data_IF_470758161691
#
_entry.id   IF_470758161691
#
_cell.length_a   1.000
_cell.length_b   1.000
_cell.length_c   1.000
_cell.angle_alpha   90.00
_cell.angle_beta   90.00
_cell.angle_gamma   90.00
#
_symmetry.space_group_name_H-M   'P 1'
#
loop_
_entity.id
_entity.type
_entity.pdbx_description
1 polymer ?
#
# COMPACT_ATOMS: atom_id res chain seq x y z
N UNK A 1 50.34 37.95 -33.43
CA UNK A 1 49.74 37.63 -33.13
C UNK A 1 49.35 36.39 -32.72
N UNK A 2 50.07 35.92 -31.46
CA UNK A 2 49.40 34.49 -32.21
C UNK A 2 48.67 34.18 -30.55
N UNK A 3 47.68 33.38 -30.55
CA UNK A 3 46.37 33.18 -29.68
C UNK A 3 46.77 32.40 -28.74
N UNK A 4 46.59 32.19 -27.39
CA UNK A 4 46.65 31.64 -26.49
C UNK A 4 45.26 30.61 -26.29
N UNK A 5 45.55 29.34 -26.44
CA UNK A 5 44.65 28.22 -26.42
C UNK A 5 43.97 27.81 -24.72
N UNK A 6 42.71 28.67 -24.29
CA UNK A 6 42.63 28.73 -22.99
C UNK A 6 42.68 26.69 -22.70
N UNK A 7 43.36 26.50 -22.07
CA UNK A 7 42.93 24.57 -21.40
C UNK A 7 41.66 24.76 -20.82
N UNK A 8 40.80 23.97 -20.95
CA UNK A 8 39.37 23.80 -19.67
C UNK A 8 39.69 23.30 -18.57
N UNK A 9 38.98 24.15 -17.86
CA UNK A 9 39.12 23.85 -16.23
C UNK A 9 39.22 22.09 -16.07
N UNK A 10 39.65 21.41 -15.52
CA UNK A 10 39.92 19.57 -14.85
C UNK A 10 38.31 19.95 -14.07
N UNK A 11 37.72 18.86 -14.23
CA UNK A 11 36.37 18.76 -12.82
C UNK A 11 36.97 18.25 -12.04
N UNK A 12 36.99 19.11 -10.71
CA UNK A 12 37.09 18.57 -9.38
C UNK A 12 36.70 17.50 -8.88
N UNK A 13 37.45 16.57 -8.41
CA UNK A 13 37.03 15.53 -7.71
C UNK A 13 35.65 15.48 -6.65
N UNK A 14 34.31 15.50 -7.09
CA UNK A 14 33.26 15.39 -6.08
C UNK A 14 33.52 14.89 -4.87
N UNK A 15 33.50 15.41 -3.78
CA UNK A 15 33.79 15.92 -2.48
C UNK A 15 32.50 14.82 -1.81
N UNK A 16 33.03 13.66 -1.26
CA UNK A 16 31.65 12.77 -0.13
C UNK A 16 31.43 14.34 0.29
N UNK A 17 30.00 14.31 -0.09
CA UNK A 17 28.98 14.96 0.35
C UNK A 17 28.30 14.09 1.68
N UNK A 18 28.98 13.98 2.79
CA UNK A 18 28.33 12.99 3.79
C UNK A 18 26.62 13.63 4.15
N UNK A 19 26.14 12.96 3.51
CA UNK A 19 24.56 13.17 3.84
C UNK A 19 24.62 13.61 5.54
N UNK A 20 23.60 14.63 5.34
CA UNK A 20 23.06 15.45 6.26
C UNK A 20 22.08 14.56 7.51
N UNK A 21 22.90 13.79 8.59
CA UNK A 21 22.64 12.70 9.44
C UNK A 21 21.49 13.81 10.38
N UNK A 22 20.06 13.36 10.49
CA UNK A 22 19.34 13.35 11.16
C UNK A 22 20.00 14.12 12.94
N UNK A 23 19.72 14.91 13.30
CA UNK A 23 19.88 15.57 14.51
C UNK A 23 18.78 14.81 15.47
N UNK A 24 19.47 13.90 16.29
CA UNK A 24 19.26 12.82 17.06
C UNK A 24 19.08 13.08 18.80
N UNK A 25 18.22 12.51 19.52
CA UNK A 25 17.89 12.75 21.36
C UNK A 25 19.05 11.81 21.74
N UNK A 26 19.61 12.04 22.77
CA UNK A 26 20.40 11.16 23.92
C UNK A 26 19.52 10.42 24.66
N UNK A 27 18.39 10.90 24.89
CA UNK A 27 17.06 10.43 25.85
C UNK A 27 16.33 8.93 24.76
N UNK A 28 16.03 8.02 26.23
CA UNK A 28 15.08 7.06 25.60
C UNK A 28 14.20 7.09 24.96
N UNK A 29 13.97 6.58 23.64
CA UNK A 29 12.29 6.82 22.97
C UNK A 29 11.48 5.53 22.97
N UNK A 30 10.38 5.88 22.92
CA UNK A 30 8.74 5.03 22.87
C UNK A 30 8.06 5.49 21.66
N UNK A 31 7.81 4.48 20.43
CA UNK A 31 6.78 5.25 19.53
C UNK A 31 5.47 4.36 19.44
N UNK A 32 4.91 5.66 19.30
CA UNK A 32 3.13 5.20 18.74
C UNK A 32 2.95 5.24 17.67
N UNK A 33 2.30 4.04 17.03
CA UNK A 33 2.45 4.24 15.11
C UNK A 33 0.94 4.14 14.59
N UNK A 34 0.59 4.80 14.37
CA UNK A 34 -0.91 4.81 13.63
C UNK A 34 -1.17 5.39 12.08
N UNK A 35 -1.92 4.78 11.36
CA UNK A 35 -2.09 4.65 9.89
C UNK A 35 -2.71 5.82 10.05
N UNK A 36 -2.44 6.66 8.84
CA UNK A 36 -2.70 8.16 8.56
C UNK A 36 -3.41 7.86 7.55
N UNK A 37 -2.83 6.97 6.52
CA UNK A 37 -3.70 7.08 5.14
C UNK A 37 -3.48 5.72 4.66
N UNK A 38 -4.91 5.23 3.55
CA UNK A 38 -4.42 3.79 3.09
C UNK A 38 -5.28 3.59 2.08
N UNK A 39 -4.34 2.66 0.59
CA UNK A 39 -5.43 2.83 -0.43
C UNK A 39 -4.99 1.59 -1.05
N UNK A 40 -5.49 0.73 -1.69
CA UNK A 40 -5.73 -0.10 -1.93
C UNK A 40 -5.34 -0.12 -3.76
N UNK A 41 -4.77 -0.35 -4.30
CA UNK A 41 -4.83 -0.89 -5.90
C UNK A 41 -4.68 -1.59 -6.49
N UNK A 42 -5.23 -2.26 -7.31
CA UNK A 42 -5.31 -3.59 -7.79
C UNK A 42 -3.74 -4.05 -8.76
N UNK A 43 -3.20 -4.84 -8.34
CA UNK A 43 -1.45 -4.58 -8.79
C UNK A 43 -2.20 -5.67 -10.32
N UNK A 44 -2.82 -6.42 -10.49
CA UNK A 44 -2.83 -7.41 -11.86
C UNK A 44 -2.98 -6.96 -12.89
N UNK A 45 -4.30 -5.87 -12.64
CA UNK A 45 -3.94 -4.72 -13.73
C UNK A 45 -2.99 -3.99 -14.29
N UNK A 46 -2.20 -3.63 -13.19
CA UNK A 46 -0.83 -3.06 -13.58
C UNK A 46 0.12 -4.26 -13.99
N UNK A 47 0.56 -5.08 -13.78
CA UNK A 47 1.71 -5.95 -14.18
C UNK A 47 1.28 -6.77 -15.32
N UNK A 48 -0.50 -7.10 -15.83
CA UNK A 48 -0.48 -7.37 -17.07
C UNK A 48 -1.02 -6.64 -17.89
N UNK A 49 -0.59 -5.19 -17.88
CA UNK A 49 -0.85 -4.20 -19.16
C UNK A 49 0.13 -4.57 -20.35
N UNK A 50 -0.29 -5.16 -20.74
CA UNK A 50 0.41 -5.37 -22.32
C UNK A 50 0.36 -4.19 -23.13
N UNK A 51 -0.95 -3.56 -23.19
CA UNK A 51 -0.75 -1.91 -24.29
C UNK A 51 -1.44 -0.99 -23.94
N UNK A 52 -0.86 -0.10 -23.80
CA UNK A 52 -0.96 1.65 -23.06
C UNK A 52 -2.60 1.60 -23.04
N UNK A 53 -3.13 1.82 -22.01
CA UNK A 53 -4.55 2.55 -21.75
C UNK A 53 -4.76 3.45 -22.60
N UNK A 54 -5.82 3.58 -23.75
CA UNK A 54 -5.86 4.58 -24.19
C UNK A 54 -6.62 5.51 -23.53
N UNK A 55 -5.93 6.84 -23.66
CA UNK A 55 -6.54 7.80 -22.83
C UNK A 55 -8.28 8.36 -23.41
N UNK A 56 -8.86 7.95 -24.06
CA UNK A 56 -10.35 8.61 -24.94
C UNK A 56 -11.46 7.64 -24.35
N UNK A 57 -11.02 6.22 -23.84
CA UNK A 57 -11.78 5.46 -23.12
C UNK A 57 -11.45 5.28 -21.90
N UNK A 58 -12.86 5.11 -20.70
CA UNK A 58 -13.22 5.93 -19.00
C UNK A 58 -11.97 5.01 -18.52
N UNK A 59 -12.14 3.61 -18.99
CA UNK A 59 -11.24 2.28 -18.12
C UNK A 59 -9.93 2.78 -18.39
N UNK A 60 -9.24 3.37 -19.46
CA UNK A 60 -8.01 3.75 -19.92
C UNK A 60 -7.64 4.38 -18.92
N UNK A 61 -8.25 5.75 -18.85
CA UNK A 61 -8.35 7.10 -17.48
C UNK A 61 -8.15 6.54 -16.26
N UNK A 62 -9.07 5.27 -15.96
CA UNK A 62 -9.20 4.80 -15.03
C UNK A 62 -7.35 3.88 -14.40
N UNK A 63 -6.92 3.30 -15.54
CA UNK A 63 -5.25 2.88 -15.07
C UNK A 63 -4.74 3.89 -15.29
N UNK A 64 -4.43 4.75 -16.17
CA UNK A 64 -3.58 5.86 -16.35
C UNK A 64 -3.75 6.83 -14.89
N UNK A 65 -4.85 7.31 -14.31
CA UNK A 65 -4.65 7.37 -12.74
C UNK A 65 -3.53 6.71 -11.99
N UNK A 66 -4.31 5.22 -11.35
CA UNK A 66 -3.79 4.35 -11.22
C UNK A 66 -2.58 4.54 -11.34
N UNK A 67 -2.07 4.12 -12.02
CA UNK A 67 -0.21 4.42 -12.40
C UNK A 67 0.27 5.76 -12.22
N UNK A 68 -0.60 6.61 -12.30
CA UNK A 68 0.25 7.78 -11.77
C UNK A 68 0.06 8.01 -10.23
N UNK A 69 -0.88 7.77 -9.87
CA UNK A 69 -0.91 8.29 -8.54
C UNK A 69 -0.11 6.65 -7.43
N UNK A 70 0.22 5.58 -8.35
CA UNK A 70 1.11 4.65 -7.59
C UNK A 70 2.72 5.10 -8.11
N UNK A 71 3.14 5.76 -8.79
CA UNK A 71 4.98 6.39 -9.16
C UNK A 71 4.68 7.35 -8.12
N UNK A 72 3.78 8.48 -7.97
CA UNK A 72 3.52 9.92 -7.14
C UNK A 72 4.06 9.04 -5.63
N UNK A 73 2.99 8.02 -5.41
CA UNK A 73 3.70 7.41 -4.10
C UNK A 73 5.23 6.51 -4.14
N UNK A 74 5.31 6.43 -5.26
CA UNK A 74 6.62 5.09 -5.15
C UNK A 74 7.52 6.07 -4.78
N UNK A 75 7.30 7.68 -4.69
CA UNK A 75 8.62 8.42 -4.64
C UNK A 75 8.52 8.91 -2.87
N UNK A 76 7.76 8.46 -1.96
CA UNK A 76 7.38 8.78 -0.79
C UNK A 76 8.19 7.21 0.02
N UNK A 77 8.39 7.21 1.19
CA UNK A 77 8.85 6.23 1.84
C UNK A 77 7.05 5.72 3.05
N UNK A 78 6.24 5.42 1.89
CA UNK A 78 5.14 4.39 2.43
C UNK A 78 5.50 2.92 2.77
N UNK A 79 4.65 2.31 3.65
CA UNK A 79 4.43 0.25 3.83
C UNK A 79 3.59 0.29 2.36
N UNK A 80 3.77 -0.83 2.16
CA UNK A 80 2.69 -1.26 1.34
C UNK A 80 3.11 -3.03 1.50
N UNK A 81 1.56 -3.35 1.57
CA UNK A 81 1.06 -5.03 1.75
C UNK A 81 0.53 -5.75 0.13
N UNK A 82 1.44 -6.80 -0.20
CA UNK A 82 0.37 -7.24 -1.05
C UNK A 82 -0.16 -7.99 -0.22
N UNK A 83 -1.51 -8.12 -0.94
CA UNK A 83 -2.92 -8.52 -0.49
C UNK A 83 -3.36 -9.47 -1.16
N UNK A 84 -3.24 -10.64 -0.84
CA UNK A 84 -4.10 -11.74 -1.84
C UNK A 84 -5.73 -11.80 -1.35
N UNK A 85 -6.58 -12.16 -2.68
CA UNK A 85 -8.01 -11.97 -2.19
C UNK A 85 -8.75 -13.27 -3.36
N UNK A 86 -9.90 -14.00 -3.33
CA UNK A 86 -10.15 -14.65 -3.94
C UNK A 86 -10.64 -14.08 -5.48
N UNK A 87 -10.23 -14.31 -5.93
CA UNK A 87 -10.45 -13.77 -7.41
C UNK A 87 -12.08 -13.60 -7.73
N UNK A 88 -12.77 -11.75 -7.76
CA UNK A 88 -13.67 -11.44 -8.27
C UNK A 88 -13.66 -11.26 -9.33
N UNK A 89 -15.01 -11.65 -10.44
CA UNK A 89 -15.25 -10.51 -11.75
C UNK A 89 -16.65 -10.52 -11.69
N UNK A 90 -17.16 -9.54 -12.26
CA UNK A 90 -18.55 -9.61 -12.84
C UNK A 90 -19.21 -10.54 -13.33
N UNK A 91 -20.18 -10.88 -13.38
CA UNK A 91 -20.77 -11.91 -14.42
C UNK A 91 -21.50 -10.97 -14.95
N UNK A 92 -20.79 -11.01 -16.17
CA UNK A 92 -21.16 -10.27 -18.17
C UNK A 92 -22.57 -10.75 -18.32
N UNK A 93 -22.28 -11.98 -18.21
CA UNK A 93 -24.01 -12.73 -18.39
C UNK A 93 -25.03 -13.11 -17.90
N UNK A 94 -24.80 -12.68 -16.58
CA UNK A 94 -25.72 -12.11 -15.62
C UNK A 94 -26.47 -11.10 -15.86
N UNK A 95 -27.45 -11.11 -15.09
CA UNK A 95 -29.00 -10.04 -15.29
C UNK A 95 -28.35 -8.63 -14.66
N UNK A 96 -28.64 -7.57 -14.82
CA UNK A 96 -28.27 -6.72 -13.84
C UNK A 96 -29.36 -6.09 -13.58
N UNK A 97 -30.02 -6.13 -11.93
CA UNK A 97 -31.04 -5.93 -11.93
C UNK A 97 -31.18 -4.57 -10.65
N UNK A 98 -32.24 -3.56 -10.83
CA UNK A 98 -32.72 -2.28 -9.90
C UNK A 98 -33.37 -2.25 -9.29
N UNK A 99 -33.75 -2.05 -7.58
CA UNK A 99 -34.71 -1.60 -6.93
C UNK A 99 -35.80 -1.10 -7.65
N UNK A 100 -36.66 -1.12 -7.25
CA UNK A 100 -38.15 -0.99 -8.18
C UNK A 100 -38.60 0.58 -7.80
N UNK A 101 -37.71 1.32 -6.58
CA UNK A 101 -37.60 2.48 -6.41
C UNK A 101 -36.75 3.54 -5.71
N UNK A 102 -35.53 2.32 -5.94
CA UNK A 102 -34.03 3.33 -5.87
C UNK A 102 -32.89 2.71 -6.36
N UNK A 103 -31.94 3.78 -6.26
CA UNK A 103 -30.37 3.54 -7.01
C UNK A 103 -29.96 2.03 -6.41
N UNK A 104 -30.38 1.23 -5.93
CA UNK A 104 -30.39 0.16 -5.06
C UNK A 104 -29.72 -0.93 -6.47
N UNK A 105 -29.17 -1.27 -6.89
CA UNK A 105 -28.34 -1.99 -8.10
C UNK A 105 -27.58 -3.29 -7.64
N UNK A 106 -28.15 -4.52 -7.71
CA UNK A 106 -27.98 -5.49 -8.12
C UNK A 106 -26.81 -5.84 -9.29
N UNK A 107 -25.82 -6.45 -8.64
CA UNK A 107 -24.89 -6.85 -9.71
C UNK A 107 -24.13 -8.31 -9.52
N UNK A 108 -24.42 -9.25 -10.47
CA UNK A 108 -23.74 -10.26 -10.48
C UNK A 108 -22.13 -10.62 -10.54
N UNK A 109 -21.65 -11.57 -9.67
CA UNK A 109 -20.46 -11.81 -9.46
C UNK A 109 -19.84 -13.06 -10.34
N UNK A 110 -18.59 -13.24 -10.38
CA UNK A 110 -18.21 -14.70 -9.97
C UNK A 110 -17.17 -15.05 -9.03
N UNK A 111 -16.86 -15.83 -8.32
CA UNK A 111 -15.95 -16.26 -7.23
C UNK A 111 -15.18 -17.11 -7.66
N UNK A 112 -13.93 -16.63 -7.60
CA UNK A 112 -12.74 -17.95 -7.20
C UNK A 112 -12.33 -18.66 -8.79
N UNK A 113 -11.38 -19.71 -8.48
CA UNK A 113 -11.51 -20.16 -9.67
C UNK A 113 -12.50 -21.38 -10.28
N UNK A 114 -13.75 -21.76 -9.35
CA UNK A 114 -14.62 -22.57 -9.65
C UNK A 114 -15.79 -21.26 -10.43
N UNK A 115 -15.02 -20.32 -10.39
CA UNK A 115 -16.41 -19.25 -10.81
C UNK A 115 -17.87 -19.28 -10.10
N UNK A 116 -17.74 -19.28 -9.11
CA UNK A 116 -19.22 -19.65 -8.56
C UNK A 116 -19.73 -18.12 -8.16
N UNK A 117 -20.97 -18.44 -8.31
CA UNK A 117 -22.16 -17.33 -8.95
C UNK A 117 -22.21 -16.81 -7.55
N UNK A 118 -22.73 -15.53 -6.92
CA UNK A 118 -22.75 -14.71 -5.92
C UNK A 118 -23.57 -13.57 -6.63
N UNK A 119 -24.50 -12.45 -5.90
CA UNK A 119 -24.21 -11.05 -6.14
C UNK A 119 -24.16 -9.67 -5.18
N UNK A 120 -23.68 -9.04 -5.37
CA UNK A 120 -23.67 -7.23 -4.42
C UNK A 120 -24.64 -6.57 -4.98
N UNK A 121 -25.48 -6.12 -3.66
CA UNK A 121 -26.39 -4.56 -4.07
C UNK A 121 -25.45 -3.56 -3.77
N UNK A 122 -25.53 -2.88 -4.21
CA UNK A 122 -24.81 -1.52 -4.09
C UNK A 122 -25.52 -0.67 -4.16
N UNK A 123 -25.91 0.35 -2.62
CA UNK A 123 -26.35 1.63 -3.18
C UNK A 123 -26.40 3.07 -3.83
N UNK A 124 -26.28 3.55 -4.55
CA UNK A 124 -25.63 4.16 -5.93
C UNK A 124 -26.34 5.75 -5.21
N UNK A 125 -25.30 6.79 -5.12
CA UNK A 125 -25.71 8.34 -5.04
C UNK A 125 -25.18 8.78 -6.27
N UNK A 126 -26.36 10.02 -6.45
CA UNK A 126 -26.16 10.93 -7.59
C UNK A 126 -25.37 12.06 -7.48
N UNK A 127 -24.10 11.66 -8.85
CA UNK A 127 -23.34 12.42 -8.75
C UNK A 127 -23.89 14.19 -8.81
N UNK A 128 -23.20 15.31 -8.18
CA UNK A 128 -23.63 16.47 -8.75
C UNK A 128 -23.52 17.08 -10.11
N UNK A 129 -22.60 16.68 -10.63
CA UNK A 129 -22.85 16.70 -11.99
C UNK A 129 -23.14 15.93 -12.43
N UNK A 130 -24.31 14.72 -12.61
CA UNK A 130 -24.64 13.85 -13.21
C UNK A 130 -26.03 15.17 -14.06
N UNK A 131 -26.62 14.29 -14.68
CA UNK A 131 -27.31 14.83 -16.27
C UNK A 131 -28.96 13.74 -15.85
N UNK A 132 -28.15 12.68 -15.61
CA UNK A 132 -29.11 11.73 -15.72
C UNK A 132 -29.47 11.23 -14.41
N UNK A 133 -30.39 10.97 -13.58
CA UNK A 133 -30.95 10.44 -12.41
C UNK A 133 -30.79 8.69 -12.15
N UNK A 134 -30.68 8.39 -13.19
CA UNK A 134 -30.07 6.81 -13.28
C UNK A 134 -28.98 6.18 -14.14
N UNK A 135 -27.86 5.90 -14.10
CA UNK A 135 -26.82 6.01 -15.07
C UNK A 135 -27.15 4.77 -16.05
N UNK A 136 -26.72 4.55 -17.11
CA UNK A 136 -26.70 3.04 -17.91
C UNK A 136 -25.50 2.99 -17.50
N UNK A 137 -25.77 1.57 -17.33
CA UNK A 137 -24.33 0.84 -17.41
C UNK A 137 -23.57 -0.13 -18.17
N UNK A 138 -22.65 -0.38 -17.90
CA UNK A 138 -22.01 -0.97 -18.99
C UNK A 138 -20.75 -2.00 -18.00
N UNK A 139 -20.52 -3.45 -18.04
CA UNK A 139 -20.03 -4.44 -17.78
C UNK A 139 -19.22 -5.29 -18.23
N UNK A 140 -17.69 -4.78 -17.63
CA UNK A 140 -16.82 -6.19 -17.94
C UNK A 140 -16.51 -6.99 -17.13
N UNK A 141 -15.48 -7.64 -17.22
CA UNK A 141 -15.35 -8.47 -16.20
C UNK A 141 -15.04 -8.11 -14.87
N UNK A 142 -14.05 -6.88 -15.26
CA UNK A 142 -13.22 -6.17 -14.04
C UNK A 142 -13.76 -4.82 -13.52
N UNK A 143 -14.55 -4.40 -14.74
CA UNK A 143 -15.10 -2.69 -14.05
C UNK A 143 -16.35 -2.64 -14.65
N UNK A 144 -16.67 -2.13 -14.22
CA UNK A 144 -18.14 -1.55 -14.33
C UNK A 144 -17.93 0.09 -14.64
N UNK A 145 -19.01 0.25 -15.88
CA UNK A 145 -19.24 1.81 -16.22
C UNK A 145 -20.59 2.45 -16.12
N UNK A 146 -20.48 3.54 -15.30
CA UNK A 146 -22.24 4.30 -14.83
C UNK A 146 -21.86 5.54 -15.55
N UNK A 147 -22.40 5.55 -16.66
CA UNK A 147 -22.54 6.83 -17.24
C UNK A 147 -24.09 7.35 -17.10
N UNK A 148 -23.71 8.24 -16.24
CA UNK A 148 -25.08 9.42 -15.59
C UNK A 148 -25.38 10.80 -16.59
N UNK A 149 -24.71 10.64 -17.96
CA UNK A 149 -25.24 11.78 -19.03
C UNK A 149 -24.13 12.55 -19.16
N UNK A 150 -23.64 13.35 -18.53
CA UNK A 150 -22.70 14.45 -18.58
C UNK A 150 -21.48 13.78 -17.89
N UNK A 151 -21.61 12.78 -17.04
CA UNK A 151 -20.56 12.31 -16.26
C UNK A 151 -20.84 11.06 -16.40
N UNK A 152 -19.46 10.30 -16.58
CA UNK A 152 -19.09 8.68 -16.61
C UNK A 152 -18.48 8.45 -15.29
N UNK A 153 -18.52 7.39 -14.84
CA UNK A 153 -17.39 7.25 -13.69
C UNK A 153 -17.68 5.31 -13.87
N UNK A 154 -16.03 5.25 -13.71
CA UNK A 154 -15.32 3.59 -14.32
C UNK A 154 -14.87 3.20 -12.38
N UNK A 155 -15.38 2.05 -11.92
CA UNK A 155 -14.48 0.99 -10.69
C UNK A 155 -14.45 0.16 -11.15
N UNK A 156 -13.37 -0.32 -10.83
CA UNK A 156 -13.12 -1.68 -10.68
C UNK A 156 -13.92 -2.62 -10.22
N UNK A 157 -14.00 -3.88 -10.02
CA UNK A 157 -14.70 -4.66 -8.94
C UNK A 157 -14.23 -4.55 -7.77
N UNK A 158 -12.88 -4.62 -7.30
CA UNK A 158 -12.54 -4.42 -5.92
C UNK A 158 -12.77 -2.68 -5.52
N UNK A 159 -13.03 -2.04 -6.40
CA UNK A 159 -13.35 -0.69 -5.99
C UNK A 159 -15.01 -0.67 -5.47
N UNK A 160 -15.73 -1.34 -6.42
CA UNK A 160 -16.77 -1.21 -6.05
C UNK A 160 -16.95 -2.15 -4.57
N UNK A 161 -16.66 -3.07 -4.10
CA UNK A 161 -16.46 -4.09 -3.38
C UNK A 161 -15.88 -2.64 -2.22
N UNK A 162 -14.93 -2.49 -1.95
CA UNK A 162 -14.30 -1.48 -0.52
C UNK A 162 -15.37 0.07 -0.83
N UNK A 163 -15.75 0.45 -1.31
CA UNK A 163 -16.60 2.14 -1.49
C UNK A 163 -17.94 1.03 -0.86
N UNK A 164 -18.62 0.73 -1.11
CA UNK A 164 -19.94 0.03 -0.75
C UNK A 164 -19.76 -0.96 0.20
N UNK A 165 -19.00 -0.99 1.13
CA UNK A 165 -19.21 -2.21 2.42
C UNK A 165 -20.28 -3.14 2.33
N UNK A 166 -19.58 -4.07 1.11
CA UNK A 166 -20.14 -5.21 0.65
C UNK A 166 -20.19 -6.32 1.78
N UNK A 167 -21.13 -7.43 2.14
CA UNK A 167 -21.54 -8.37 2.78
C UNK A 167 -20.42 -9.39 2.64
N UNK A 168 -20.05 -9.76 1.80
CA UNK A 168 -18.97 -10.98 0.91
C UNK A 168 -18.05 -11.27 2.58
N UNK A 169 -17.76 -12.26 2.71
CA UNK A 169 -16.47 -12.34 3.66
C UNK A 169 -15.69 -12.57 2.83
N UNK A 170 -14.73 -12.26 1.83
CA UNK A 170 -13.60 -12.52 1.79
C UNK A 170 -12.41 -11.73 2.06
N UNK A 171 -11.48 -13.47 2.31
CA UNK A 171 -10.37 -13.20 3.27
C UNK A 171 -9.70 -12.31 2.39
N UNK A 172 -8.91 -11.21 3.02
CA UNK A 172 -7.54 -9.95 2.84
C UNK A 172 -6.66 -10.79 2.98
N UNK A 173 -5.67 -11.82 2.83
CA UNK A 173 -4.60 -12.27 3.39
C UNK A 173 -3.41 -11.29 2.54
N UNK A 174 -2.38 -11.00 3.79
CA UNK A 174 -1.26 -10.30 3.13
C UNK A 174 -0.43 -11.46 3.19
N UNK A 175 0.68 -11.46 1.76
CA UNK A 175 1.40 -12.14 1.54
C UNK A 175 2.61 -11.85 1.64
N UNK A 176 2.98 -10.33 1.68
CA UNK A 176 4.49 -9.96 1.49
C UNK A 176 4.09 -8.26 2.30
N UNK A 177 4.95 -7.95 2.73
CA UNK A 177 5.25 -6.54 3.15
C UNK A 177 6.83 -5.71 2.27
N UNK A 178 6.45 -4.19 2.10
CA UNK A 178 7.41 -3.27 1.86
C UNK A 178 7.06 -2.41 1.82
N UNK A 179 8.47 -1.35 1.61
CA UNK A 179 8.81 -0.05 1.05
C UNK A 179 7.92 0.33 -0.33
N UNK A 180 7.24 1.32 -0.46
CA UNK A 180 7.14 2.07 -1.98
C UNK A 180 8.34 2.73 -2.42
N UNK A 181 9.34 3.24 -1.87
CA UNK A 181 10.50 3.68 -1.87
C UNK A 181 11.36 2.55 -3.33
N UNK A 182 11.28 2.71 -4.51
CA UNK A 182 11.86 1.73 -5.54
C UNK A 182 12.59 3.11 -6.76
N UNK A 183 13.62 3.05 -6.61
CA UNK A 183 14.53 3.99 -7.17
C UNK A 183 14.73 3.52 -8.80
N UNK A 184 14.29 2.41 -9.17
CA UNK A 184 14.20 2.17 -10.31
C UNK A 184 12.84 2.33 -11.05
N UNK A 185 12.13 2.57 -10.04
CA UNK A 185 10.43 2.95 -10.53
C UNK A 185 9.80 1.13 -10.90
N UNK A 186 10.25 -0.02 -10.81
CA UNK A 186 9.47 -1.42 -10.95
C UNK A 186 8.10 -1.18 -10.06
N UNK A 187 8.05 -0.82 -8.98
CA UNK A 187 6.38 -0.94 -8.32
C UNK A 187 5.66 -0.14 -8.95
N UNK A 188 5.52 0.90 -9.57
CA UNK A 188 4.55 1.57 -10.45
C UNK A 188 4.16 0.78 -11.96
N UNK A 189 5.70 0.48 -12.48
CA UNK A 189 5.47 -0.25 -13.74
C UNK A 189 4.49 -1.45 -13.85
N UNK A 190 4.73 -2.27 -12.41
CA UNK A 190 4.35 -3.57 -12.42
C UNK A 190 5.16 -4.83 -12.61
N UNK A 191 6.44 -4.64 -12.22
CA UNK A 191 7.27 -5.25 -12.17
C UNK A 191 8.46 -5.68 -11.01
N UNK A 192 8.07 -5.57 -10.18
CA UNK A 192 8.62 -5.56 -8.63
C UNK A 192 8.83 -6.72 -8.75
N UNK A 193 10.57 -7.60 -8.41
CA UNK A 193 10.45 -9.20 -8.72
C UNK A 193 9.46 -9.91 -7.13
N UNK A 194 9.15 -8.88 -6.17
CA UNK A 194 8.59 -10.04 -5.08
C UNK A 194 7.03 -9.97 -5.41
N UNK A 195 6.72 -8.94 -6.18
CA UNK A 195 5.08 -8.82 -6.92
C UNK A 195 4.89 -10.23 -7.05
N UNK A 196 5.97 -10.10 -8.09
CA UNK A 196 5.89 -11.93 -9.41
C UNK A 196 5.77 -13.18 -8.38
N UNK A 197 6.73 -13.13 -7.90
CA UNK A 197 6.85 -14.25 -6.48
C UNK A 197 5.14 -14.00 -5.89
N UNK A 198 4.97 -13.67 -5.19
CA UNK A 198 3.24 -13.33 -4.23
C UNK A 198 2.39 -14.15 -5.55
N UNK A 199 2.50 -13.40 -6.87
CA UNK A 199 1.41 -13.55 -8.09
C UNK A 199 1.30 -15.02 -8.48
N UNK A 200 3.23 -15.40 -8.47
CA UNK A 200 3.33 -17.08 -8.92
C UNK A 200 2.88 -18.01 -8.01
N UNK A 201 3.05 -17.29 -6.39
CA UNK A 201 2.57 -18.66 -5.45
C UNK A 201 1.06 -18.74 -5.28
N UNK A 202 0.17 -17.35 -5.63
CA UNK A 202 -1.34 -17.26 -5.26
C UNK A 202 -2.38 -18.32 -6.48
N UNK A 203 -1.38 -18.25 -7.68
CA UNK A 203 -1.79 -18.46 -8.51
C UNK A 203 -3.07 -18.00 -9.10
N UNK A 204 -4.07 -18.13 -10.16
CA UNK A 204 -4.48 -17.98 -11.20
C UNK A 204 -6.04 -17.66 -10.84
N UNK A 205 -6.67 -18.15 -9.25
CA UNK A 205 -7.13 -18.51 -8.17
C UNK A 205 -7.87 -17.09 -7.36
N UNK A 206 -6.69 -16.52 -7.57
CA UNK A 206 -6.94 -15.39 -6.64
C UNK A 206 -6.10 -13.95 -7.36
N UNK A 207 -6.82 -12.75 -6.87
CA UNK A 207 -6.06 -11.37 -7.16
C UNK A 207 -5.40 -10.80 -6.08
N UNK A 208 -3.96 -10.17 -6.69
CA UNK A 208 -3.35 -9.85 -5.98
C UNK A 208 -3.40 -7.98 -6.07
N UNK A 209 -3.83 -7.35 -4.75
CA UNK A 209 -3.81 -6.10 -4.47
C UNK A 209 -2.65 -5.43 -3.62
N UNK A 210 -2.12 -4.03 -4.15
CA UNK A 210 -1.20 -3.72 -3.28
C UNK A 210 -2.13 -2.61 -2.87
N UNK A 211 -1.70 -2.30 -1.00
CA UNK A 211 -2.39 -1.96 0.03
C UNK A 211 -0.86 -1.02 0.51
N UNK A 212 -1.18 0.16 -0.09
CA UNK A 212 0.03 1.39 0.49
C UNK A 212 -0.53 1.73 1.86
N UNK A 213 0.49 2.19 2.70
CA UNK A 213 -0.15 2.66 3.67
C UNK A 213 0.80 3.68 5.00
N UNK A 214 0.48 4.83 3.95
CA UNK A 214 1.11 6.13 4.94
C UNK A 214 0.95 5.84 6.58
N UNK A 215 1.92 5.99 7.39
CA UNK A 215 1.95 5.90 8.69
C UNK A 215 2.52 6.97 9.47
N UNK A 216 1.70 7.38 10.97
CA UNK A 216 2.50 8.79 11.72
C UNK A 216 2.80 8.28 12.90
N UNK A 217 4.10 8.46 13.20
CA UNK A 217 4.94 8.15 14.48
C UNK A 217 5.06 9.32 15.52
N UNK A 218 4.21 9.12 16.53
CA UNK A 218 4.29 10.13 17.53
C UNK A 218 5.36 9.32 18.75
N UNK A 219 6.49 9.92 18.93
CA UNK A 219 7.92 10.08 19.94
C UNK A 219 7.42 10.62 21.07
N UNK A 220 7.58 9.39 21.75
CA UNK A 220 8.04 9.56 23.70
C UNK A 220 9.19 9.91 23.99
N UNK A 221 9.24 11.03 24.33
CA UNK A 221 11.09 11.18 24.47
C UNK A 221 11.08 12.10 25.60
N UNK A 222 11.92 12.56 26.52
CA UNK A 222 12.07 13.03 27.66
C UNK A 222 12.61 14.62 27.15
N UNK A 223 13.18 14.66 25.43
CA UNK A 223 13.76 15.84 24.63
C UNK A 223 12.85 15.96 23.57
N UNK A 224 11.64 15.29 23.49
CA UNK A 224 10.19 15.48 22.41
C UNK A 224 10.83 14.67 21.21
N UNK A 225 10.02 14.97 20.42
CA UNK A 225 10.16 14.41 18.77
C UNK A 225 11.35 14.82 18.27
N UNK A 226 12.44 14.17 18.03
CA UNK A 226 13.33 14.41 16.84
C UNK A 226 13.27 15.67 15.69
N UNK A 227 11.67 14.89 15.12
CA UNK A 227 11.35 15.47 13.68
C UNK A 227 11.22 17.01 14.63
N UNK A 228 10.30 17.22 15.21
CA UNK A 228 10.06 18.65 15.61
C UNK A 228 11.16 19.85 15.89
N UNK A 229 12.37 19.34 16.07
CA UNK A 229 13.84 19.94 15.99
C UNK A 229 14.34 20.44 14.59
N UNK A 230 14.50 19.16 13.77
CA UNK A 230 14.28 19.85 12.42
C UNK A 230 14.67 21.18 12.15
N UNK A 231 15.28 21.64 11.12
CA UNK A 231 14.07 22.94 9.79
C UNK A 231 13.87 22.26 9.22
N UNK A 232 12.70 22.61 8.97
CA UNK A 232 11.94 22.73 8.23
C UNK A 232 12.57 22.07 6.27
N UNK A 233 13.83 23.36 6.43
CA UNK A 233 14.51 23.53 5.23
C UNK A 233 15.41 22.58 4.96
N UNK A 234 15.28 21.31 6.08
CA UNK A 234 16.67 20.14 5.65
C UNK A 234 15.39 19.03 5.50
N UNK A 235 15.07 19.12 3.95
CA UNK A 235 14.36 17.74 3.55
C UNK A 235 14.78 16.55 3.90
N UNK A 236 16.27 16.51 3.40
CA UNK A 236 17.28 15.44 3.31
C UNK A 236 17.72 15.00 5.36
N UNK A 237 17.56 15.22 5.94
CA UNK A 237 17.29 14.57 7.30
C UNK A 237 16.02 14.20 7.50
N UNK A 238 14.75 15.16 7.62
CA UNK A 238 13.73 14.73 7.54
C UNK A 238 13.37 13.49 6.75
N UNK A 239 13.83 13.60 5.61
CA UNK A 239 13.27 11.80 5.10
C UNK A 239 14.50 10.30 5.66
N UNK A 240 15.56 10.97 5.55
CA UNK A 240 16.39 10.13 6.64
C UNK A 240 15.79 9.92 7.87
N UNK A 241 14.84 10.44 8.73
CA UNK A 241 14.71 10.41 10.06
C UNK A 241 13.65 9.17 9.79
N UNK A 242 12.38 9.62 8.60
CA UNK A 242 11.07 9.05 8.70
C UNK A 242 11.50 7.43 7.67
N UNK A 243 12.51 7.38 6.60
CA UNK A 243 13.06 6.00 6.54
C UNK A 243 13.79 5.32 7.90
N UNK A 244 14.55 5.81 8.43
CA UNK A 244 14.47 4.77 10.03
C UNK A 244 13.20 4.68 10.23
N UNK A 245 12.34 5.29 10.53
CA UNK A 245 11.03 4.86 11.63
C UNK A 245 10.34 4.00 10.32
N UNK A 246 10.13 4.29 8.98
CA UNK A 246 9.88 2.97 8.38
C UNK A 246 10.41 1.37 7.81
N UNK A 247 11.51 1.44 8.62
CA UNK A 247 12.55 0.17 8.41
C UNK A 247 12.07 -0.79 9.61
N UNK A 248 11.77 0.26 10.61
CA UNK A 248 11.59 -0.34 11.73
C UNK A 248 10.17 -1.09 12.12
N UNK A 249 9.31 -0.52 11.28
CA UNK A 249 7.49 -0.90 11.40
C UNK A 249 7.76 -1.82 10.25
N UNK A 250 8.18 -1.64 9.14
CA UNK A 250 8.27 -2.60 8.21
C UNK A 250 9.05 -4.06 8.83
N UNK A 251 9.94 -3.79 9.45
CA UNK A 251 10.54 -5.07 10.10
C UNK A 251 9.49 -6.01 11.34
N UNK A 252 8.90 -4.85 11.68
CA UNK A 252 7.65 -5.68 12.89
C UNK A 252 6.81 -6.49 11.98
N UNK A 253 5.76 -5.50 10.77
CA UNK A 253 5.25 -5.89 9.96
C UNK A 253 5.92 -7.08 8.93
N UNK A 254 6.51 -7.38 9.08
CA UNK A 254 6.97 -8.58 8.34
C UNK A 254 7.13 -9.69 9.51
N UNK A 255 7.71 -9.72 10.43
CA UNK A 255 8.03 -10.83 11.80
C UNK A 255 5.93 -11.08 11.83
N UNK A 256 5.54 -10.15 11.68
CA UNK A 256 3.97 -10.34 12.21
C UNK A 256 3.05 -11.39 11.22
N UNK A 257 3.31 -10.33 9.81
CA UNK A 257 2.23 -11.16 8.61
C UNK A 257 2.96 -12.23 7.95
N UNK A 258 4.64 -11.80 7.46
CA UNK A 258 5.25 -13.40 6.64
C UNK A 258 5.88 -14.25 7.66
N UNK A 259 5.81 -14.11 9.12
CA UNK A 259 6.26 -15.01 9.90
C UNK A 259 7.69 -14.72 10.29
N UNK A 260 8.73 -15.39 11.07
CA UNK A 260 9.57 -15.57 11.48
C UNK A 260 11.02 -16.29 10.55
N UNK A 261 10.51 -16.49 9.57
CA UNK A 261 11.29 -17.22 8.28
C UNK A 261 10.47 -16.98 7.00
N UNK A 262 10.51 -15.49 6.69
CA UNK A 262 10.15 -15.50 5.49
C UNK A 262 9.99 -15.69 4.40
N UNK A 263 9.44 -16.72 3.25
CA UNK A 263 9.69 -17.18 2.43
C UNK A 263 10.43 -16.75 1.55
N UNK A 264 9.96 -15.14 0.99
CA UNK A 264 10.31 -14.84 0.21
C UNK A 264 11.62 -13.88 0.17
N UNK A 265 12.33 -13.96 1.16
CA UNK A 265 13.29 -13.26 1.57
C UNK A 265 14.92 -13.87 1.78
N UNK A 266 15.71 -14.14 0.92
CA UNK A 266 17.42 -14.52 1.00
C UNK A 266 17.53 -14.26 2.67
N UNK A 267 18.75 -15.38 2.60
CA UNK A 267 19.21 -14.95 4.42
C UNK A 267 20.17 -13.58 4.23
N UNK A 268 20.63 -13.40 3.28
CA UNK A 268 21.71 -12.46 3.42
C UNK A 268 20.66 -10.89 3.32
N UNK A 269 19.91 -11.09 3.04
CA UNK A 269 19.10 -9.82 2.85
C UNK A 269 18.62 -9.68 4.35
N UNK A 270 18.15 -10.94 5.00
CA UNK A 270 17.71 -11.22 6.53
C UNK A 270 18.81 -10.62 7.55
N UNK A 271 19.62 -11.14 7.21
CA UNK A 271 21.12 -10.64 8.07
C UNK A 271 21.34 -8.90 7.86
N UNK A 272 21.58 -8.48 6.61
CA UNK A 272 21.59 -6.84 6.37
C UNK A 272 20.57 -5.76 7.01
N UNK A 273 19.34 -6.47 7.09
CA UNK A 273 18.13 -5.74 7.79
C UNK A 273 18.10 -5.64 9.43
N UNK A 274 18.94 -7.16 9.83
CA UNK A 274 18.82 -7.17 11.58
C UNK A 274 20.07 -6.25 11.78
N UNK A 275 21.24 -6.16 11.07
CA UNK A 275 22.12 -4.85 11.01
C UNK A 275 21.89 -3.85 10.70
N UNK A 276 20.54 -3.35 10.26
CA UNK A 276 20.26 -1.66 10.31
C UNK A 276 19.17 -1.87 11.45
N UNK A 277 18.35 -2.98 11.40
CA UNK A 277 17.67 -2.42 12.75
C UNK A 277 17.98 -2.12 14.16
N UNK A 278 19.44 -2.76 14.36
CA UNK A 278 19.98 -2.31 15.59
C UNK A 278 20.55 -1.09 15.37
N UNK A 279 21.33 -0.90 13.99
CA UNK A 279 21.77 0.69 14.24
C UNK A 279 20.74 1.71 14.30
N UNK A 280 19.31 1.51 13.76
CA UNK A 280 18.50 2.06 13.68
C UNK A 280 17.82 2.20 15.73
N UNK A 281 18.03 1.29 16.19
CA UNK A 281 17.33 1.10 17.23
C UNK A 281 18.48 1.94 18.29
N UNK A 282 19.80 1.52 17.61
CA UNK A 282 20.75 2.26 18.86
C UNK A 282 20.76 3.89 18.58
N UNK A 283 20.58 4.27 17.30
CA UNK A 283 20.63 6.08 16.76
C UNK A 283 19.74 6.48 17.35
N UNK A 284 18.40 5.88 17.31
CA UNK A 284 17.49 6.58 17.93
C UNK A 284 16.98 6.52 19.34
N UNK A 285 17.91 5.59 20.09
CA UNK A 285 17.66 5.22 21.79
C UNK A 285 16.26 4.39 22.21
N UNK A 286 16.02 3.68 20.83
CA UNK A 286 14.74 3.15 20.72
C UNK A 286 15.05 2.24 21.65
N UNK A 287 13.93 1.96 23.18
CA UNK A 287 13.67 1.03 23.88
C UNK A 287 11.87 0.51 23.19
N UNK A 288 11.28 0.45 22.94
CA UNK A 288 9.94 -0.34 22.62
C UNK A 288 9.04 0.67 21.47
N UNK A 289 7.90 0.34 21.09
CA UNK A 289 7.24 0.64 20.08
C UNK A 289 6.03 -0.18 19.51
N UNK A 290 5.14 1.17 19.87
CA UNK A 290 3.42 0.19 19.64
C UNK A 290 3.44 0.39 17.81
N UNK A 291 2.30 -0.60 17.43
CA UNK A 291 2.07 -0.18 15.96
C UNK A 291 0.49 -0.43 16.23
N UNK A 292 -0.57 0.56 15.93
CA UNK A 292 -2.09 0.62 15.88
C UNK A 292 -2.07 0.28 14.33
N UNK A 293 -2.42 -0.60 13.73
CA UNK A 293 -2.80 -1.20 12.49
C UNK A 293 -4.51 -0.57 12.26
N UNK A 294 -5.07 0.26 12.42
CA UNK A 294 -6.32 0.26 12.17
C UNK A 294 -6.51 0.91 10.93
N UNK A 295 -7.36 0.01 9.87
CA UNK A 295 -7.57 0.45 8.08
C UNK A 295 -8.96 1.49 8.40
N UNK A 296 -8.68 2.62 7.46
CA UNK A 296 -10.06 3.17 8.04
C UNK A 296 -11.60 2.53 6.81
N UNK A 297 -12.93 2.61 7.78
CA UNK A 297 -13.25 1.65 7.71
C UNK A 297 -14.05 1.17 6.36
N UNK A 298 -13.78 -0.27 5.75
CA UNK A 298 -14.66 -0.37 4.75
C UNK A 298 -15.05 -1.82 4.89
N UNK A 299 -15.50 -2.31 6.54
CA UNK A 299 -16.13 -3.73 6.44
C UNK A 299 -14.78 -4.83 5.85
N UNK A 300 -15.51 -5.54 5.40
CA UNK A 300 -14.83 -6.69 5.30
C UNK A 300 -13.82 -6.69 4.71
N UNK A 301 -13.44 -6.18 3.92
CA UNK A 301 -12.31 -5.35 2.74
C UNK A 301 -11.02 -5.78 3.58
N UNK A 302 -11.25 -4.59 4.69
CA UNK A 302 -10.03 -4.28 5.40
C UNK A 302 -9.73 -5.33 6.54
N UNK A 303 -10.67 -5.93 6.88
CA UNK A 303 -10.08 -7.58 7.29
C UNK A 303 -8.98 -8.28 7.05
N UNK A 304 -7.61 -7.40 7.57
CA UNK A 304 -6.14 -8.39 7.34
C UNK A 304 -5.89 -9.64 8.19
N UNK A 305 -5.72 -10.75 7.48
CA UNK A 305 -5.19 -11.74 8.20
C UNK A 305 -3.76 -12.40 7.38
N UNK A 306 -3.12 -13.64 7.52
CA UNK A 306 -2.18 -13.93 7.09
C UNK A 306 -2.32 -15.39 7.43
N UNK A 307 -0.87 -16.22 6.90
CA UNK A 307 -0.54 -17.73 7.52
C UNK A 307 -0.64 -17.51 8.69
N UNK A 308 -0.11 -17.12 9.71
CA UNK A 308 0.04 -16.61 10.99
C UNK A 308 -0.59 -16.26 12.10
N UNK A 309 -1.21 -14.96 11.35
CA UNK A 309 -2.45 -13.89 12.00
C UNK A 309 -3.82 -14.02 11.18
N UNK A 310 -4.58 -14.31 12.51
CA UNK A 310 -6.15 -14.42 11.99
C UNK A 310 -6.51 -12.83 11.88
N UNK A 311 -7.49 -12.62 10.80
CA UNK A 311 -8.56 -11.57 10.44
C UNK A 311 -8.67 -10.95 11.66
N UNK A 312 -8.60 -9.40 11.59
CA UNK A 312 -8.99 -8.48 12.28
C UNK A 312 -9.53 -7.24 11.62
N UNK A 313 -10.50 -6.59 12.34
CA UNK A 313 -10.61 -5.09 11.67
C UNK A 313 -9.30 -4.24 11.94
N UNK A 314 -8.57 -4.60 12.96
CA UNK A 314 -7.53 -3.76 13.75
C UNK A 314 -6.20 -4.68 14.31
N UNK A 315 -5.28 -4.31 14.06
CA UNK A 315 -3.65 -5.34 14.64
C UNK A 315 -3.52 -4.38 15.56
N UNK A 316 -3.26 -4.38 16.87
CA UNK A 316 -2.40 -3.60 17.85
C UNK A 316 -0.77 -4.48 18.61
N UNK A 317 -0.09 -3.92 18.02
CA UNK A 317 1.09 -4.60 18.30
C UNK A 317 2.22 -4.03 18.94
N UNK A 318 2.24 -4.82 20.29
CA UNK A 318 3.94 -4.50 21.17
C UNK A 318 5.10 -4.94 20.53
N UNK A 319 6.19 -4.58 20.18
CA UNK A 319 7.51 -4.06 19.46
C UNK A 319 8.45 -3.90 20.21
N UNK A 320 9.51 -4.99 20.24
CA UNK A 320 10.85 -4.10 20.68
C UNK A 320 11.99 -5.22 19.70
N UNK A 321 13.29 -4.30 20.22
CA UNK A 321 14.33 -5.63 19.49
C UNK A 321 15.11 -5.61 20.38
N UNK A 322 15.24 -7.55 20.20
CA UNK A 322 16.09 -8.28 20.73
C UNK A 322 16.76 -9.37 19.89
N UNK A 323 17.84 -9.87 20.22
CA UNK A 323 19.13 -10.22 19.65
C UNK A 323 19.06 -9.94 17.63
N UNK A 324 19.04 -8.62 17.82
CA UNK A 324 19.04 -8.27 16.39
C UNK A 324 18.02 -8.39 15.22
N UNK A 325 16.91 -8.53 15.96
CA UNK A 325 15.57 -8.72 15.40
C UNK A 325 14.36 -8.18 16.05
N UNK A 326 13.53 -7.59 15.09
CA UNK A 326 12.28 -7.14 16.07
C UNK A 326 11.36 -8.12 16.41
N UNK A 327 11.65 -8.23 17.92
CA UNK A 327 10.08 -9.29 18.47
C UNK A 327 9.36 -8.47 18.51
N UNK A 328 7.61 -9.25 18.30
CA UNK A 328 6.33 -8.54 18.06
C UNK A 328 5.35 -9.28 18.75
N UNK A 329 4.56 -8.88 19.74
CA UNK A 329 3.43 -9.60 20.54
C UNK A 329 2.08 -8.80 20.21
N UNK A 330 0.82 -9.47 19.70
CA UNK A 330 0.25 -9.17 19.52
C UNK A 330 -0.74 -8.62 20.58
N UNK A 331 -1.65 -7.63 21.00
CA UNK A 331 -2.07 -6.94 22.45
C UNK A 331 -3.55 -6.77 22.27
N UNK A 332 -4.23 -6.82 23.23
CA UNK A 332 -6.21 -7.06 23.19
C UNK A 332 -5.85 -5.47 22.36
N UNK A 333 -7.32 -5.49 21.77
CA UNK A 333 -7.57 -4.02 21.48
C UNK A 333 -8.05 -3.32 23.00
N UNK A 334 -7.99 -1.80 22.33
CA UNK A 334 -8.71 -1.25 23.11
C UNK A 334 -10.30 -1.74 23.20
N UNK A 335 -11.10 -2.10 24.60
CA UNK A 335 -12.14 -1.83 24.66
C UNK A 335 -13.57 -0.74 24.49
#
# INVERSE_FOLDING_TARGET
MHTMEQAAPNPQPHTDASLPLPRRTQAPQSWMVRVADAKYYWYDLLADSGEKPELRDPIGRYLRRMEFELDATAARRHLFFAVTRPRVRFDVAGAVQWGFFSLKLSLPLLLGAERSKDSITVELKVPFAATLKKPTIMLTENFISLNWGGLEEVFSVHDLLRIYGHTLRLPSKVAYVGQTRDDEGRLGQGRLPAMHRVRAQSGDGYDTLLLVVGVDVEVSCAEGDPAARLDPADPLAMDALHGERVEMIEAALIRYFEGSNPRARAAEERQRRGARIVAVQHSNHLVQYTIDLALPDSGNYNQLCSEFVSAAARHVLSCFVADGQVQVAPMPGPA
#
